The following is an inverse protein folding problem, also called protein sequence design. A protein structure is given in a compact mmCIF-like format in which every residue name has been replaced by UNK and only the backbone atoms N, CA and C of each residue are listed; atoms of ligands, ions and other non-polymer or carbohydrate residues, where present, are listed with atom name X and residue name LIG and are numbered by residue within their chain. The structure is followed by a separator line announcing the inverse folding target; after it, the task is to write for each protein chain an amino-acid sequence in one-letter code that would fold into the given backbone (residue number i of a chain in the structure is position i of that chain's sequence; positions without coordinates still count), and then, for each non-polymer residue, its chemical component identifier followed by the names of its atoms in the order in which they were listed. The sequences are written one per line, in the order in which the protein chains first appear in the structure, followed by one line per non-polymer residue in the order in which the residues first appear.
data_IF_968425673334
#
_entry.id   IF_968425673334
#
_cell.length_a   1.000
_cell.length_b   1.000
_cell.length_c   1.000
_cell.angle_alpha   90.00
_cell.angle_beta   90.00
_cell.angle_gamma   90.00
#
_symmetry.space_group_name_H-M   'P 1'
#
loop_
_entity.id
_entity.type
_entity.pdbx_description
1 polymer ?
#
# COMPACT_ATOMS: atom_id res chain seq x y z
N UNK A 1 -5.78 -17.09 -4.89
CA UNK A 1 -6.64 -17.37 -4.54
C UNK A 1 -7.98 -16.04 -3.57
N UNK A 2 -7.10 -15.55 -2.45
CA UNK A 2 -7.63 -14.78 -1.66
C UNK A 2 -8.49 -13.18 -2.39
N UNK A 3 -7.79 -13.14 -3.45
CA UNK A 3 -8.59 -11.97 -3.93
C UNK A 3 -10.13 -12.00 -5.05
N UNK A 4 -10.29 -13.70 -5.13
CA UNK A 4 -11.55 -13.68 -6.14
C UNK A 4 -12.59 -13.28 -5.82
N UNK A 5 -13.46 -13.10 -4.43
CA UNK A 5 -13.79 -13.00 -3.68
C UNK A 5 -14.44 -11.00 -3.92
N UNK A 6 -13.66 -10.87 -4.20
CA UNK A 6 -14.14 -8.86 -4.60
C UNK A 6 -14.76 -8.92 -6.35
N UNK A 7 -14.25 -10.05 -7.19
CA UNK A 7 -14.46 -9.71 -8.75
C UNK A 7 -16.18 -9.67 -8.62
N UNK A 8 -16.93 -10.21 -7.55
CA UNK A 8 -18.49 -10.43 -7.55
C UNK A 8 -19.13 -9.15 -7.54
N UNK A 9 -18.46 -8.05 -7.14
CA UNK A 9 -18.87 -6.56 -6.27
C UNK A 9 -19.31 -6.07 -7.21
N UNK A 10 -18.80 -6.15 -8.73
CA UNK A 10 -18.91 -5.16 -9.61
C UNK A 10 -19.40 -5.82 -10.91
N UNK A 11 -19.87 -5.38 -11.92
CA UNK A 11 -20.20 -5.71 -13.17
C UNK A 11 -19.04 -5.95 -13.76
N UNK A 12 -18.84 -6.47 -15.42
CA UNK A 12 -17.93 -7.12 -15.93
C UNK A 12 -16.82 -5.85 -16.38
N UNK A 13 -15.93 -6.47 -15.99
CA UNK A 13 -14.97 -5.11 -16.06
C UNK A 13 -14.29 -4.12 -14.85
N UNK A 14 -15.40 -3.78 -14.22
CA UNK A 14 -15.37 -3.00 -12.97
C UNK A 14 -14.49 -2.81 -12.07
N UNK A 15 -13.68 -4.67 -11.41
CA UNK A 15 -13.13 -5.36 -10.88
C UNK A 15 -11.83 -6.09 -11.52
N UNK A 16 -10.32 -5.02 -11.91
CA UNK A 16 -9.80 -5.89 -12.49
C UNK A 16 -8.74 -5.95 -11.25
N UNK A 17 -7.92 -7.26 -11.35
CA UNK A 17 -6.84 -7.45 -10.35
C UNK A 17 -5.47 -7.30 -11.00
N UNK A 18 -4.35 -6.03 -10.70
CA UNK A 18 -3.44 -6.24 -10.74
C UNK A 18 -2.03 -6.40 -9.92
N UNK A 19 -1.74 -7.76 -10.26
CA UNK A 19 -0.44 -7.89 -9.44
C UNK A 19 0.79 -6.80 -8.96
N UNK A 20 0.99 -6.29 -8.11
CA UNK A 20 2.02 -5.34 -7.95
C UNK A 20 2.90 -5.84 -6.54
N UNK A 21 4.05 -5.15 -6.46
CA UNK A 21 5.21 -5.20 -5.38
C UNK A 21 5.57 -4.20 -5.26
N UNK A 22 5.38 -3.70 -4.22
CA UNK A 22 5.83 -2.69 -2.96
C UNK A 22 7.23 -2.04 -3.22
N UNK A 23 7.52 -3.16 -3.21
CA UNK A 23 9.00 -2.69 -3.52
C UNK A 23 9.92 -2.52 -5.46
N UNK A 24 8.78 -2.49 -6.04
CA UNK A 24 8.82 -2.57 -7.43
C UNK A 24 8.05 -0.88 -7.92
N UNK A 25 9.01 0.06 -7.77
CA UNK A 25 8.20 1.12 -8.34
C UNK A 25 7.32 1.51 -9.95
N UNK A 26 8.23 -0.08 -10.50
CA UNK A 26 7.56 -0.26 -11.89
C UNK A 26 6.46 -0.81 -11.79
N UNK A 27 6.20 -1.71 -11.38
CA UNK A 27 5.19 -2.27 -11.43
C UNK A 27 3.26 -1.41 -10.42
N UNK A 28 4.23 -0.52 -9.66
CA UNK A 28 3.27 0.39 -8.96
C UNK A 28 2.81 1.02 -10.04
N UNK A 29 3.69 1.71 -10.91
CA UNK A 29 3.35 2.87 -11.77
C UNK A 29 2.81 1.68 -13.12
N UNK A 30 2.73 0.79 -13.54
CA UNK A 30 2.13 -0.05 -13.89
C UNK A 30 0.27 -0.15 -13.33
N UNK A 31 0.32 -0.23 -11.97
CA UNK A 31 -0.81 -0.79 -11.39
C UNK A 31 -1.84 0.86 -11.27
N UNK A 32 -0.94 1.78 -11.30
CA UNK A 32 -1.73 3.00 -10.77
C UNK A 32 -2.14 3.98 -12.50
N UNK A 33 -0.94 3.36 -13.55
CA UNK A 33 -1.51 4.13 -14.75
C UNK A 33 -3.16 4.41 -15.73
N UNK A 34 -3.44 5.49 -15.99
CA UNK A 34 -4.65 5.66 -15.77
C UNK A 34 -5.73 5.90 -15.00
N UNK A 35 -5.37 5.47 -13.61
CA UNK A 35 -6.54 5.97 -12.51
C UNK A 35 -6.33 7.45 -12.69
N UNK A 36 -7.87 7.90 -11.91
CA UNK A 36 -8.46 8.95 -11.94
C UNK A 36 -8.56 9.26 -10.43
N UNK A 37 -8.45 8.22 -9.65
CA UNK A 37 -8.43 8.22 -7.98
C UNK A 37 -7.66 6.96 -7.41
N UNK A 38 -6.37 7.10 -6.34
CA UNK A 38 -5.69 6.35 -5.89
C UNK A 38 -6.23 5.81 -4.90
N UNK A 39 -6.35 5.74 -3.94
CA UNK A 39 -7.04 4.55 -2.55
C UNK A 39 -6.15 3.92 -2.09
N UNK A 40 -5.06 4.17 -0.64
CA UNK A 40 -3.91 4.01 -0.12
C UNK A 40 -4.76 3.00 0.75
N UNK A 41 -4.88 1.86 1.07
CA UNK A 41 -4.79 1.26 2.41
C UNK A 41 -3.97 0.39 2.87
N UNK A 42 -2.68 0.00 2.46
CA UNK A 42 -1.81 -0.28 2.90
C UNK A 42 -1.43 -0.33 4.39
N UNK A 43 -1.51 -0.95 5.13
CA UNK A 43 -1.07 -1.59 6.07
C UNK A 43 -0.96 -2.91 7.03
N UNK A 44 -0.01 -2.62 8.05
CA UNK A 44 -0.17 -4.45 9.23
C UNK A 44 0.42 -3.63 10.53
N UNK A 45 -0.38 -4.53 11.47
CA UNK A 45 -0.02 -4.41 12.57
C UNK A 45 0.85 -4.99 12.84
N UNK A 46 1.83 -5.66 13.04
CA UNK A 46 2.59 -6.63 12.81
C UNK A 46 3.93 -6.78 11.52
N UNK A 47 4.87 -6.74 11.92
CA UNK A 47 6.54 -6.81 11.14
C UNK A 47 6.20 -7.98 10.89
N UNK A 48 6.39 -8.15 9.34
CA UNK A 48 6.66 -9.74 8.88
C UNK A 48 7.98 -10.22 8.98
N UNK A 49 7.23 -11.36 9.21
CA UNK A 49 9.03 -11.97 9.35
C UNK A 49 9.30 -13.95 9.07
N UNK A 50 10.58 -13.67 8.46
CA UNK A 50 10.70 -15.13 7.47
C UNK A 50 10.62 -15.87 8.09
N UNK A 51 10.83 -17.25 7.34
CA UNK A 51 11.40 -18.82 7.67
C UNK A 51 12.50 -18.62 9.43
N UNK A 52 12.95 -17.61 9.39
CA UNK A 52 14.09 -17.46 10.56
C UNK A 52 13.86 -16.45 11.08
N UNK A 53 13.50 -16.68 12.97
CA UNK A 53 13.31 -15.24 13.26
C UNK A 53 13.40 -14.07 13.53
N UNK A 54 15.01 -13.96 13.32
CA UNK A 54 15.43 -13.14 12.64
C UNK A 54 15.48 -11.98 11.80
N UNK A 55 15.07 -12.75 10.65
CA UNK A 55 15.41 -12.11 9.18
C UNK A 55 13.62 -11.26 9.20
N UNK A 56 13.46 -10.72 8.85
CA UNK A 56 11.81 -9.54 8.64
C UNK A 56 11.84 -9.48 7.60
N UNK A 57 10.98 -9.76 6.82
CA UNK A 57 10.33 -9.30 5.24
C UNK A 57 9.93 -7.91 5.63
N UNK A 58 9.22 -7.17 6.01
CA UNK A 58 8.74 -5.88 5.79
C UNK A 58 8.78 -5.50 7.57
N UNK A 59 9.19 -4.52 7.77
CA UNK A 59 9.07 -3.43 8.52
C UNK A 59 7.98 -2.55 9.00
N UNK A 60 7.59 -1.84 9.71
CA UNK A 60 6.17 -0.76 9.79
C UNK A 60 7.06 0.21 9.29
N UNK A 61 8.08 0.50 9.08
CA UNK A 61 8.60 1.91 8.02
C UNK A 61 8.35 1.85 6.85
N UNK A 62 8.93 0.41 6.15
CA UNK A 62 8.82 -0.45 4.88
C UNK A 62 7.13 -0.14 4.12
N UNK A 63 6.83 -0.15 5.39
CA UNK A 63 5.35 -0.34 5.02
C UNK A 63 4.20 0.95 4.80
N UNK A 64 4.91 1.67 6.05
CA UNK A 64 3.84 3.04 6.67
C UNK A 64 4.40 3.91 5.64
N UNK A 65 5.60 4.11 5.38
CA UNK A 65 6.76 5.18 4.97
C UNK A 65 7.34 5.11 3.50
N UNK A 66 8.08 4.66 3.28
CA UNK A 66 8.51 4.54 2.48
C UNK A 66 7.67 3.73 1.17
N UNK A 67 6.67 2.47 1.54
CA UNK A 67 5.64 2.60 0.38
C UNK A 67 4.79 3.26 -0.24
N UNK A 68 4.59 4.16 1.21
CA UNK A 68 3.38 5.29 1.20
C UNK A 68 3.96 6.81 0.31
N UNK A 69 5.49 7.23 0.44
CA UNK A 69 6.42 8.12 -0.63
C UNK A 69 6.49 7.08 -2.06
N UNK A 70 6.52 6.42 -2.13
CA UNK A 70 6.75 6.03 -3.47
C UNK A 70 5.14 5.52 -4.01
N UNK A 71 3.98 5.48 -3.71
CA UNK A 71 2.68 5.33 -4.25
C UNK A 71 2.61 6.79 -4.49
N UNK A 72 2.99 7.92 -3.48
CA UNK A 72 2.56 9.45 -4.07
C UNK A 72 3.70 10.39 -4.74
N UNK A 73 5.06 9.58 -4.88
CA UNK A 73 5.56 9.74 -5.74
C UNK A 73 5.08 9.54 -7.17
N UNK A 74 4.47 7.96 -7.27
CA UNK A 74 4.12 7.53 -8.63
C UNK A 74 2.44 8.20 -9.09
N UNK A 75 1.85 8.69 -8.15
CA UNK A 75 0.53 9.46 -7.86
C UNK A 75 0.95 10.63 -9.07
N UNK A 76 2.01 11.32 -8.40
CA UNK A 76 2.50 12.57 -8.47
C UNK A 76 3.33 12.83 -10.26
N UNK A 77 4.08 11.68 -10.72
CA UNK A 77 4.62 11.44 -11.65
C UNK A 77 3.66 11.02 -13.31
N UNK A 78 2.40 10.14 -13.09
CA UNK A 78 1.22 10.18 -13.77
C UNK A 78 0.69 11.57 -13.70
N UNK A 79 0.14 12.55 -12.67
CA UNK A 79 -0.57 13.15 -12.82
C UNK A 79 -1.66 12.58 -12.14
N UNK A 80 -2.07 12.16 -11.20
CA UNK A 80 -3.14 11.38 -10.75
C UNK A 80 -3.95 12.65 -9.92
N UNK A 81 -5.45 13.04 -10.21
CA UNK A 81 -6.25 14.00 -9.57
C UNK A 81 -5.99 14.25 -8.53
N UNK A 82 -6.34 12.45 -7.44
CA UNK A 82 -6.92 12.22 -6.32
C UNK A 82 -6.18 11.31 -5.72
N UNK A 83 -5.11 11.61 -4.53
CA UNK A 83 -4.55 10.07 -4.07
C UNK A 83 -5.17 10.63 -2.28
N UNK A 84 -5.91 9.12 -2.34
CA UNK A 84 -6.18 9.10 -0.91
C UNK A 84 -5.45 8.53 0.26
N UNK A 85 -4.76 9.03 0.97
CA UNK A 85 -4.08 7.83 2.21
C UNK A 85 -4.71 8.01 3.53
N UNK A 86 -4.80 6.62 4.11
CA UNK A 86 -5.40 6.19 5.42
C UNK A 86 -4.21 6.04 5.84
N UNK A 87 -4.65 6.66 7.60
CA UNK A 87 -3.57 6.13 8.50
C UNK A 87 -4.37 6.30 9.50
N UNK A 88 -3.64 5.94 10.69
CA UNK A 88 -4.24 6.07 12.30
C UNK A 88 -4.90 7.02 12.84
N UNK A 89 -5.96 7.22 13.42
CA UNK A 89 -6.21 8.62 14.51
C UNK A 89 -5.23 8.90 15.29
N UNK A 90 -4.69 7.68 15.56
CA UNK A 90 -3.31 8.09 16.27
C UNK A 90 -1.96 8.10 16.42
N UNK A 91 -1.90 8.29 14.38
CA UNK A 91 -0.29 8.67 14.34
C UNK A 91 0.33 9.69 14.55
N UNK A 92 1.34 9.54 15.70
CA UNK A 92 2.15 10.43 16.01
C UNK A 92 3.90 10.08 16.25
N UNK A 93 4.61 10.82 15.74
CA UNK A 93 5.87 10.32 15.65
C UNK A 93 6.44 9.56 17.56
N UNK A 94 5.91 10.37 18.35
CA UNK A 94 5.95 10.39 19.71
C UNK A 94 5.10 9.22 20.32
N UNK A 95 4.63 8.50 19.92
CA UNK A 95 3.06 7.57 20.14
C UNK A 95 4.07 6.47 20.76
N UNK A 96 3.19 5.67 22.37
CA UNK A 96 3.80 4.49 23.06
C UNK A 96 4.14 3.53 22.14
N UNK A 97 3.16 3.26 20.82
CA UNK A 97 3.33 2.11 19.62
C UNK A 97 4.22 2.53 18.77
N UNK A 98 4.92 1.45 18.41
CA UNK A 98 5.84 2.00 17.60
C UNK A 98 5.02 1.81 15.87
N UNK A 99 3.64 1.01 15.80
CA UNK A 99 3.36 0.69 14.54
C UNK A 99 2.42 2.30 14.22
N UNK A 100 1.88 3.26 15.58
CA UNK A 100 1.67 3.96 15.37
C UNK A 100 2.43 5.57 15.58
N UNK A 101 3.69 5.53 15.75
CA UNK A 101 4.88 6.33 15.64
C UNK A 101 5.35 6.27 13.71
N UNK A 102 5.40 4.65 12.90
CA UNK A 102 5.87 4.51 11.82
C UNK A 102 4.47 5.71 10.78
#
# INVERSE_FOLDING_TARGET
MEVRHLKVNGDLGTVAHVPFSVRDKDSIREAIAGSNVVINLIGKHYETKHALPWWINYTYDDVHVDAARDIAEVCAELNVPRLIHFSSLLAKPNSPSIWAAS
#
